data_IF_620749011814
#
_entry.id   IF_620749011814
#
_cell.length_a   1.000
_cell.length_b   1.000
_cell.length_c   1.000
_cell.angle_alpha   90.00
_cell.angle_beta   90.00
_cell.angle_gamma   90.00
#
_symmetry.space_group_name_H-M   'P 1'
#
loop_
_entity.id
_entity.type
_entity.pdbx_description
1 polymer ?
#
# COMPACT_ATOMS: atom_id res chain seq x y z
N UNK A 1 17.94 -25.67 -16.61
CA UNK A 1 16.75 -25.00 -16.19
C UNK A 1 16.44 -24.96 -17.91
N UNK A 2 14.56 -25.40 -18.27
CA UNK A 2 14.32 -25.46 -19.52
C UNK A 2 14.53 -24.09 -19.74
N UNK A 3 14.65 -23.72 -20.85
CA UNK A 3 15.21 -22.74 -21.14
C UNK A 3 13.71 -21.74 -22.05
N UNK A 4 12.55 -22.98 -22.78
CA UNK A 4 11.72 -22.20 -23.83
C UNK A 4 10.59 -22.13 -22.49
N UNK A 5 10.49 -22.72 -21.56
CA UNK A 5 9.75 -22.62 -19.99
C UNK A 5 10.27 -21.31 -19.04
N UNK A 6 11.38 -21.19 -19.27
CA UNK A 6 11.99 -19.60 -18.46
C UNK A 6 11.83 -18.44 -19.50
N UNK A 7 12.14 -18.74 -20.91
CA UNK A 7 11.53 -17.84 -22.13
C UNK A 7 9.91 -17.02 -21.86
N UNK A 8 9.53 -18.21 -21.78
CA UNK A 8 7.76 -17.52 -21.85
C UNK A 8 7.23 -17.32 -20.04
N UNK A 9 7.59 -17.72 -19.01
CA UNK A 9 8.05 -17.17 -17.63
C UNK A 9 8.36 -15.53 -17.85
N UNK A 10 9.90 -15.56 -18.27
CA UNK A 10 10.40 -14.09 -18.29
C UNK A 10 9.36 -12.79 -18.67
N UNK A 11 8.84 -13.41 -19.99
CA UNK A 11 8.33 -12.24 -21.24
C UNK A 11 6.39 -12.43 -20.06
N UNK A 12 5.61 -13.03 -19.31
CA UNK A 12 4.75 -12.75 -19.19
C UNK A 12 4.36 -11.83 -17.80
N UNK A 13 3.40 -11.33 -17.83
CA UNK A 13 3.18 -10.23 -16.90
C UNK A 13 1.98 -10.53 -16.17
N UNK A 14 2.37 -9.74 -15.04
CA UNK A 14 1.54 -10.06 -13.68
C UNK A 14 0.97 -8.20 -13.23
N UNK A 15 0.06 -8.14 -13.30
CA UNK A 15 -0.91 -7.09 -13.25
C UNK A 15 -1.47 -7.25 -11.86
N UNK A 16 -1.42 -6.30 -11.35
CA UNK A 16 -1.81 -6.39 -9.52
C UNK A 16 -3.32 -5.54 -9.53
N UNK A 17 -4.10 -5.67 -9.15
CA UNK A 17 -5.67 -5.17 -9.03
C UNK A 17 -5.70 -4.55 -7.44
N UNK A 18 -5.27 -5.60 -6.65
CA UNK A 18 -5.16 -5.11 -5.08
C UNK A 18 -3.71 -5.84 -4.19
N UNK A 19 -3.63 -4.84 -3.65
CA UNK A 19 -2.67 -5.57 -2.31
C UNK A 19 -3.58 -5.02 -0.92
N UNK A 20 -3.90 -5.92 -0.21
CA UNK A 20 -4.59 -5.44 1.09
C UNK A 20 -3.69 -5.75 2.56
N UNK A 21 -3.22 -4.91 3.29
CA UNK A 21 -2.44 -5.08 4.16
C UNK A 21 -3.47 -4.78 5.50
N UNK A 22 -3.70 -5.83 6.49
CA UNK A 22 -4.04 -5.76 8.00
C UNK A 22 -3.50 -6.13 8.95
N UNK A 23 -3.79 -6.48 10.21
CA UNK A 23 -3.21 -7.00 11.14
C UNK A 23 -1.58 -6.08 11.26
N UNK A 24 -1.38 -5.63 10.98
CA UNK A 24 -0.06 -4.44 10.95
C UNK A 24 0.67 -5.14 12.77
N UNK A 25 1.76 -5.80 13.14
CA UNK A 25 2.57 -5.86 14.27
C UNK A 25 3.86 -4.91 14.01
N UNK A 26 4.64 -5.26 15.25
CA UNK A 26 6.21 -4.58 14.90
C UNK A 26 6.66 -5.29 14.24
N UNK A 27 6.84 -6.84 13.85
CA UNK A 27 7.28 -7.75 13.03
C UNK A 27 6.70 -8.39 12.22
N UNK A 28 5.39 -8.07 11.76
CA UNK A 28 4.80 -8.67 10.48
C UNK A 28 3.42 -7.84 10.66
N UNK A 29 2.12 -8.69 9.39
CA UNK A 29 1.34 -8.31 8.72
C UNK A 29 0.81 -9.56 8.16
N UNK A 30 -0.41 -9.33 7.62
CA UNK A 30 -1.30 -10.07 7.29
C UNK A 30 -1.79 -9.47 5.84
N UNK A 31 -1.21 -10.20 4.87
CA UNK A 31 -1.21 -9.48 3.45
C UNK A 31 -2.19 -10.71 2.41
N UNK A 32 -3.11 -9.54 1.47
CA UNK A 32 -3.89 -10.34 0.19
C UNK A 32 -3.41 -9.69 -0.69
N UNK A 33 -3.27 -10.41 -2.43
CA UNK A 33 -2.91 -10.26 -3.24
C UNK A 33 -3.90 -10.41 -4.41
N UNK A 34 -4.55 -9.59 -4.88
CA UNK A 34 -5.33 -9.90 -6.28
C UNK A 34 -4.84 -9.62 -7.79
N UNK A 35 -4.13 -10.46 -8.04
CA UNK A 35 -3.62 -10.08 -9.57
C UNK A 35 -4.02 -11.24 -10.89
N UNK A 36 -3.63 -10.27 -11.93
CA UNK A 36 -3.84 -11.71 -13.30
C UNK A 36 -2.29 -11.74 -13.87
N UNK A 37 -2.28 -12.74 -14.05
CA UNK A 37 -1.48 -13.00 -14.81
C UNK A 37 -1.70 -13.16 -16.14
N UNK A 38 -0.63 -12.84 -17.59
CA UNK A 38 -1.22 -12.78 -18.55
C UNK A 38 0.16 -13.12 -19.67
N UNK A 39 0.20 -13.56 -20.58
CA UNK A 39 1.17 -13.75 -21.67
C UNK A 39 1.88 -14.88 -21.15
N UNK A 40 1.40 -16.05 -20.42
CA UNK A 40 1.35 -17.36 -20.10
C UNK A 40 1.92 -18.45 -20.81
N UNK A 41 2.22 -18.33 -21.94
CA UNK A 41 1.97 -18.74 -23.25
C UNK A 41 0.73 -19.56 -24.00
N UNK A 42 0.90 -20.29 -25.19
CA UNK A 42 0.02 -21.14 -25.53
C UNK A 42 -0.74 -21.98 -25.22
N UNK A 43 -0.70 -22.40 -24.48
CA UNK A 43 -0.77 -23.86 -23.58
C UNK A 43 -0.92 -23.52 -22.29
N UNK A 44 -2.33 -24.40 -22.01
CA UNK A 44 -2.46 -24.46 -20.48
C UNK A 44 -1.61 -25.37 -19.44
N UNK A 45 -0.83 -24.89 -18.48
CA UNK A 45 0.32 -24.81 -17.60
C UNK A 45 -0.17 -25.05 -16.65
N UNK A 46 0.24 -25.97 -15.48
CA UNK A 46 0.14 -26.24 -14.13
C UNK A 46 1.33 -25.28 -13.46
N UNK A 47 1.35 -24.61 -12.35
CA UNK A 47 2.76 -23.83 -11.38
C UNK A 47 2.09 -24.62 -10.56
N UNK A 48 3.15 -25.46 -9.80
CA UNK A 48 2.78 -25.99 -8.62
C UNK A 48 3.35 -24.52 -7.60
N UNK A 49 3.15 -24.68 -6.18
CA UNK A 49 2.73 -23.73 -5.18
C UNK A 49 4.17 -23.58 -4.60
N UNK A 50 4.81 -22.77 -4.75
CA UNK A 50 6.10 -22.00 -4.31
C UNK A 50 5.97 -20.87 -3.59
N UNK A 51 7.27 -20.67 -2.64
CA UNK A 51 7.60 -19.69 -1.85
C UNK A 51 8.81 -18.92 -2.46
N UNK A 52 8.01 -17.37 -2.73
CA UNK A 52 9.03 -16.15 -3.37
C UNK A 52 9.43 -15.24 -2.30
N UNK A 53 10.72 -14.63 -2.31
CA UNK A 53 11.16 -13.22 -1.67
C UNK A 53 10.05 -12.08 -2.53
N UNK A 54 9.92 -11.18 -1.15
CA UNK A 54 9.43 -9.96 -1.45
C UNK A 54 10.44 -8.86 -1.21
N UNK A 55 11.32 -8.43 -2.53
CA UNK A 55 12.45 -7.94 -2.78
C UNK A 55 11.98 -6.46 -3.36
N UNK A 56 12.16 -5.57 -2.35
CA UNK A 56 12.47 -4.14 -2.98
C UNK A 56 13.70 -3.20 -2.93
N UNK A 57 14.04 -2.36 -3.49
CA UNK A 57 15.34 -1.61 -3.73
C UNK A 57 16.93 -2.99 -3.23
N UNK A 58 16.29 -3.77 -3.95
CA UNK A 58 17.37 -4.78 -3.68
C UNK A 58 17.49 -5.95 -2.65
N UNK A 59 16.80 -5.23 -1.58
CA UNK A 59 16.57 -5.86 -0.53
C UNK A 59 15.19 -7.15 0.07
N UNK A 60 15.39 -8.12 0.24
CA UNK A 60 14.49 -9.10 0.77
C UNK A 60 13.70 -8.78 1.83
N UNK A 61 12.16 -7.67 2.47
CA UNK A 61 11.69 -7.58 3.53
C UNK A 61 10.63 -8.87 3.81
N UNK A 62 10.26 -9.56 2.92
CA UNK A 62 9.49 -10.59 3.39
C UNK A 62 9.09 -12.09 2.27
N UNK A 63 8.23 -13.05 2.60
CA UNK A 63 8.45 -13.98 2.15
C UNK A 63 6.84 -14.24 1.64
N UNK A 64 6.47 -14.62 0.01
CA UNK A 64 5.27 -14.82 -0.15
C UNK A 64 4.96 -16.40 -0.94
N UNK A 65 3.77 -17.17 -0.16
CA UNK A 65 3.41 -18.39 -0.94
C UNK A 65 2.59 -18.22 -1.73
N UNK A 66 3.02 -18.76 -3.39
CA UNK A 66 2.17 -18.63 -4.48
C UNK A 66 1.29 -19.82 -4.35
N UNK A 67 0.07 -19.69 -4.01
CA UNK A 67 -0.70 -21.35 -4.58
C UNK A 67 -0.22 -21.73 -5.91
N UNK A 68 -0.83 -22.87 -6.13
CA UNK A 68 -0.91 -23.41 -7.26
C UNK A 68 -1.77 -22.61 -8.09
N UNK A 69 -1.12 -22.44 -9.71
CA UNK A 69 -1.96 -21.57 -10.65
C UNK A 69 -1.48 -22.37 -11.90
N UNK A 70 -3.20 -22.71 -12.26
CA UNK A 70 -3.21 -22.98 -13.71
C UNK A 70 -3.54 -21.47 -14.78
N UNK A 71 -2.68 -21.88 -15.54
CA UNK A 71 -2.42 -21.02 -16.54
C UNK A 71 -3.23 -21.52 -17.67
N UNK A 72 -3.60 -20.01 -18.66
CA UNK A 72 -4.03 -20.49 -20.56
C UNK A 72 -3.82 -19.24 -21.11
N UNK A 73 -4.19 -19.68 -22.09
CA UNK A 73 -3.68 -18.71 -23.28
C UNK A 73 -4.53 -17.30 -22.84
N UNK A 74 -5.68 -17.20 -22.41
CA UNK A 74 -6.00 -15.72 -21.99
C UNK A 74 -5.80 -15.49 -20.66
N UNK A 75 -4.69 -15.99 -20.46
CA UNK A 75 -3.83 -15.97 -18.84
C UNK A 75 -4.66 -16.58 -17.96
N UNK A 76 -4.55 -16.22 -16.53
CA UNK A 76 -5.03 -16.64 -15.00
C UNK A 76 -4.85 -15.84 -14.17
N UNK A 77 -5.76 -15.99 -13.15
CA UNK A 77 -5.51 -14.60 -11.94
C UNK A 77 -4.91 -15.85 -10.86
N UNK A 78 -4.14 -14.91 -10.06
CA UNK A 78 -3.28 -15.25 -9.22
C UNK A 78 -3.05 -14.38 -7.93
N UNK A 79 -4.17 -15.42 -6.93
CA UNK A 79 -4.67 -14.42 -5.67
C UNK A 79 -4.87 -15.47 -4.41
N UNK A 80 -4.16 -14.61 -3.60
CA UNK A 80 -3.43 -14.79 -2.05
C UNK A 80 -4.03 -13.83 -1.47
N UNK A 81 -4.79 -14.67 -0.43
CA UNK A 81 -5.50 -14.00 0.47
C UNK A 81 -5.26 -14.48 2.18
N UNK A 82 -4.93 -12.98 2.80
CA UNK A 82 -5.28 -13.48 4.21
C UNK A 82 -3.19 -14.16 4.73
N UNK A 83 -2.18 -14.18 3.96
CA UNK A 83 -1.74 -14.72 4.37
C UNK A 83 -0.43 -13.59 5.30
N UNK A 84 -0.09 -14.64 6.50
CA UNK A 84 0.81 -13.51 7.49
C UNK A 84 2.56 -13.58 6.83
N UNK A 85 2.95 -12.70 6.79
CA UNK A 85 4.10 -12.01 6.27
C UNK A 85 5.20 -11.52 7.67
N UNK A 86 6.19 -12.47 7.85
CA UNK A 86 6.76 -11.72 9.17
C UNK A 86 8.02 -10.65 7.39
N UNK A 87 8.09 -9.85 8.81
CA UNK A 87 8.93 -8.76 8.21
C UNK A 87 10.49 -9.10 8.73
N UNK A 88 11.56 -9.29 7.58
CA UNK A 88 13.16 -10.05 7.84
C UNK A 88 13.65 -8.83 7.57
N UNK A 89 13.59 -7.75 6.94
CA UNK A 89 13.93 -6.37 6.81
C UNK A 89 13.19 -5.33 7.13
N UNK A 90 13.17 -4.46 8.30
CA UNK A 90 11.82 -3.26 8.81
C UNK A 90 12.77 -1.97 8.08
N UNK A 91 14.02 -2.29 7.39
CA UNK A 91 14.28 -0.91 6.81
C UNK A 91 13.83 -1.11 5.32
N UNK A 92 14.14 -2.30 5.04
CA UNK A 92 13.42 -2.62 3.63
C UNK A 92 12.36 -2.38 3.40
N UNK A 93 11.58 -3.05 4.40
CA UNK A 93 10.09 -2.97 4.25
C UNK A 93 9.22 -1.17 4.23
N UNK A 94 9.78 -0.95 5.48
CA UNK A 94 9.70 0.74 5.63
C UNK A 94 9.82 1.60 3.79
N UNK A 95 11.18 1.10 3.24
CA UNK A 95 11.26 1.97 2.33
C UNK A 95 10.54 1.74 1.23
N UNK A 96 9.60 0.48 0.81
CA UNK A 96 9.01 -0.04 -0.05
C UNK A 96 7.24 0.59 0.41
N UNK A 97 7.17 0.48 2.10
CA UNK A 97 6.11 1.40 2.16
C UNK A 97 5.67 2.79 1.71
N UNK A 98 7.12 3.64 2.23
CA UNK A 98 7.14 4.79 1.74
C UNK A 98 6.95 5.18 0.46
N UNK A 99 7.77 4.47 -0.58
CA UNK A 99 7.81 4.49 -1.86
C UNK A 99 5.84 4.03 -2.41
N UNK A 100 5.22 3.45 -1.72
CA UNK A 100 4.05 3.27 -1.82
C UNK A 100 3.19 4.49 -1.64
N UNK A 101 3.26 5.25 -0.30
CA UNK A 101 2.75 6.58 -0.80
C UNK A 101 3.19 7.98 -1.27
N UNK A 102 4.43 8.10 -1.65
CA UNK A 102 5.57 9.29 -2.17
C UNK A 102 5.44 9.07 -3.72
N UNK A 103 5.94 7.88 -4.42
CA UNK A 103 6.42 8.22 -5.19
C UNK A 103 4.82 7.52 -6.09
N UNK A 104 4.88 7.59 -7.53
CA UNK A 104 3.75 7.60 -8.60
C UNK A 104 3.70 6.43 -8.85
N UNK A 105 5.32 5.48 -9.16
CA UNK A 105 4.98 4.21 -9.46
C UNK A 105 6.50 3.64 -8.63
N UNK A 106 6.02 2.31 -8.54
CA UNK A 106 6.97 1.44 -7.92
C UNK A 106 7.36 0.09 -8.27
N UNK A 107 8.39 -0.67 -8.26
CA UNK A 107 8.27 -2.04 -8.85
C UNK A 107 8.87 -2.81 -7.62
N UNK A 108 7.83 -3.81 -7.44
CA UNK A 108 8.73 -4.94 -6.31
C UNK A 108 8.85 -6.00 -6.57
N UNK A 109 10.09 -6.81 -6.71
CA UNK A 109 10.70 -7.86 -7.39
C UNK A 109 10.02 -9.37 -6.75
N UNK A 110 9.14 -9.75 -7.13
CA UNK A 110 8.96 -11.35 -6.68
C UNK A 110 10.06 -11.69 -7.15
N UNK A 111 11.09 -12.90 -6.21
CA UNK A 111 12.22 -13.17 -6.41
C UNK A 111 12.19 -14.84 -6.09
N UNK A 112 13.80 -15.41 -6.19
CA UNK A 112 14.07 -16.72 -6.04
C UNK A 112 13.15 -17.58 -5.82
N UNK A 113 11.82 -18.01 -6.48
CA UNK A 113 10.68 -18.62 -6.86
C UNK A 113 11.38 -19.72 -7.22
N UNK A 114 11.63 -21.30 -6.44
CA UNK A 114 11.45 -22.60 -7.35
C UNK A 114 10.22 -23.15 -8.03
N UNK A 115 9.87 -22.72 -9.05
CA UNK A 115 8.73 -23.03 -10.01
C UNK A 115 9.18 -24.51 -10.88
N UNK A 116 8.05 -25.45 -10.54
CA UNK A 116 8.19 -26.44 -11.15
C UNK A 116 6.52 -26.31 -11.97
N UNK A 117 6.78 -26.87 -13.50
CA UNK A 117 5.51 -26.40 -14.12
C UNK A 117 5.24 -28.13 -14.98
N UNK A 118 4.04 -28.09 -15.17
CA UNK A 118 3.57 -29.01 -15.53
C UNK A 118 2.51 -28.58 -16.96
N UNK A 119 3.10 -29.67 -17.81
CA UNK A 119 1.70 -28.92 -19.03
C UNK A 119 1.50 -30.46 -20.31
N UNK A 120 0.42 -30.42 -20.85
CA UNK A 120 0.14 -31.08 -21.69
C UNK A 120 -0.28 -32.73 -20.75
N UNK A 121 -0.03 -32.14 -18.81
CA UNK A 121 -0.08 -33.87 -18.30
C UNK A 121 1.35 -34.65 -18.16
N UNK A 122 2.04 -34.56 -18.99
CA UNK A 122 3.41 -34.93 -18.71
C UNK A 122 4.87 -33.89 -19.44
N UNK A 123 4.46 -33.17 -19.87
CA UNK A 123 5.89 -32.22 -19.51
C UNK A 123 5.67 -31.66 -18.68
N UNK A 124 7.36 -32.08 -18.23
CA UNK A 124 7.36 -31.06 -16.98
C UNK A 124 9.24 -30.23 -17.14
N UNK A 125 8.91 -29.03 -16.40
CA UNK A 125 9.76 -28.09 -16.42
C UNK A 125 10.21 -27.82 -14.89
N UNK A 126 11.37 -27.19 -15.08
CA UNK A 126 11.83 -26.74 -13.73
C UNK A 126 12.53 -25.26 -14.56
N UNK A 127 11.65 -23.75 -13.57
CA UNK A 127 12.58 -22.31 -13.74
C UNK A 127 12.55 -22.20 -12.76
N UNK A 128 13.35 -20.56 -12.66
CA UNK A 128 13.18 -19.52 -11.56
C UNK A 128 12.25 -18.27 -12.04
N UNK A 129 11.41 -18.84 -10.69
CA UNK A 129 10.26 -17.08 -11.01
C UNK A 129 10.83 -16.18 -10.60
N UNK A 130 11.09 -15.75 -11.14
CA UNK A 130 11.10 -13.78 -10.92
C UNK A 130 10.31 -12.76 -11.92
N UNK A 131 9.66 -12.08 -10.95
CA UNK A 131 8.94 -10.89 -11.56
C UNK A 131 8.97 -9.56 -10.70
N UNK A 132 8.69 -8.39 -11.81
CA UNK A 132 8.98 -7.19 -11.55
C UNK A 132 7.42 -7.09 -11.46
N UNK A 133 7.03 -6.80 -10.37
CA UNK A 133 5.53 -6.06 -10.41
C UNK A 133 5.15 -4.50 -10.18
N UNK A 134 4.59 -3.95 -11.36
CA UNK A 134 5.03 -2.47 -11.41
C UNK A 134 3.46 -2.35 -10.94
N UNK A 135 3.87 -1.31 -9.63
CA UNK A 135 2.97 -0.76 -8.76
C UNK A 135 2.64 0.51 -8.88
N UNK A 136 1.34 1.14 -9.08
CA UNK A 136 1.40 2.56 -9.53
C UNK A 136 1.15 2.91 -7.70
N UNK A 137 2.21 3.56 -7.31
CA UNK A 137 1.76 4.61 -5.96
C UNK A 137 0.92 5.55 -5.34
N UNK A 138 0.65 6.25 -4.39
CA UNK A 138 -0.41 7.22 -4.53
C UNK A 138 0.17 8.66 -4.78
N UNK A 139 1.09 8.83 -5.40
CA UNK A 139 2.15 10.24 -5.13
C UNK A 139 1.57 11.22 -4.22
N UNK A 140 1.59 10.89 -2.82
CA UNK A 140 0.46 11.56 -1.79
C UNK A 140 -0.62 11.37 -2.06
N UNK A 141 -1.28 10.88 -1.08
CA UNK A 141 -2.61 10.42 -0.81
C UNK A 141 -3.10 12.10 -1.06
N UNK A 142 -4.13 12.39 -1.54
CA UNK A 142 -4.79 13.76 -1.69
C UNK A 142 -5.86 13.40 -0.92
N UNK A 143 -5.45 14.88 0.05
CA UNK A 143 -6.86 14.99 1.40
C UNK A 143 -7.49 16.31 1.02
N UNK A 144 -8.51 16.12 1.47
CA UNK A 144 -9.67 17.55 1.89
C UNK A 144 -10.30 17.37 2.90
N UNK A 145 -10.47 18.21 4.14
CA UNK A 145 -11.72 18.80 4.70
C UNK A 145 -12.53 18.60 3.90
N UNK A 146 -14.04 18.24 4.77
CA UNK A 146 -15.15 18.41 3.90
C UNK A 146 -16.36 18.75 4.98
N UNK A 147 -15.83 18.20 6.07
CA UNK A 147 -16.99 18.39 7.23
C UNK A 147 -16.18 19.03 8.34
N UNK A 148 -16.24 20.44 9.16
CA UNK A 148 -15.91 20.55 10.29
C UNK A 148 -17.06 20.93 11.70
N UNK A 149 -16.74 20.36 12.75
CA UNK A 149 -18.13 20.29 13.98
C UNK A 149 -16.56 20.81 15.23
N UNK A 150 -17.71 21.72 16.31
CA UNK A 150 -16.43 21.71 17.31
C UNK A 150 -16.04 20.58 17.93
N UNK A 151 -16.45 19.10 17.47
CA UNK A 151 -15.80 18.05 18.23
C UNK A 151 -15.13 17.10 17.45
N UNK A 152 -15.50 17.46 15.65
CA UNK A 152 -15.09 16.10 14.91
C UNK A 152 -14.58 16.71 13.32
N UNK A 153 -14.21 16.31 12.51
CA UNK A 153 -13.70 16.44 11.19
C UNK A 153 -14.05 15.67 10.58
N UNK A 154 -14.84 15.44 8.98
CA UNK A 154 -14.66 14.35 8.23
C UNK A 154 -13.60 14.97 6.97
N UNK A 155 -12.84 14.10 6.67
CA UNK A 155 -11.46 14.13 5.67
C UNK A 155 -11.63 13.10 5.15
N UNK A 156 -11.92 13.49 3.33
CA UNK A 156 -12.04 12.86 2.22
C UNK A 156 -10.08 12.32 1.71
N UNK A 157 -10.06 10.92 1.92
CA UNK A 157 -8.83 10.71 1.19
C UNK A 157 -9.35 10.13 0.35
N UNK A 158 -8.30 10.28 -1.17
CA UNK A 158 -8.18 9.65 -2.53
C UNK A 158 -6.93 9.10 -2.76
N UNK A 159 -7.17 7.81 -3.02
CA UNK A 159 -5.80 6.72 -3.09
C UNK A 159 -6.45 6.27 -4.56
N UNK A 160 -5.59 6.48 -6.08
CA UNK A 160 -5.30 5.84 -6.89
C UNK A 160 -5.15 4.35 -7.36
N UNK A 161 -3.88 4.28 -5.94
CA UNK A 161 -2.81 2.64 -6.20
C UNK A 161 -4.21 1.56 -6.00
N UNK A 162 -3.68 0.39 -6.38
CA UNK A 162 -4.37 -0.89 -5.96
C UNK A 162 -4.04 -1.10 -4.46
N UNK A 163 -3.55 -0.50 -3.17
CA UNK A 163 -3.29 -0.44 -1.90
C UNK A 163 -4.38 -0.37 -0.93
N UNK A 164 -5.11 -1.27 0.12
CA UNK A 164 -5.12 -1.24 0.83
C UNK A 164 -4.26 -1.09 1.92
N UNK A 165 -4.23 -0.24 3.33
CA UNK A 165 -3.38 -0.35 4.75
C UNK A 165 -4.72 0.48 5.49
N UNK A 166 -4.86 -0.53 6.41
CA UNK A 166 -5.63 -0.28 7.58
C UNK A 166 -4.22 0.19 8.69
N UNK A 167 -4.96 1.93 8.47
CA UNK A 167 -3.53 2.31 9.99
C UNK A 167 -4.38 2.38 11.21
N UNK A 168 -5.60 1.63 11.45
CA UNK A 168 -6.56 1.48 13.19
C UNK A 168 -6.44 3.13 13.47
N UNK A 169 -6.60 3.49 14.55
CA UNK A 169 -6.58 4.64 15.30
C UNK A 169 -5.72 5.51 14.98
N UNK A 170 -5.22 6.69 14.38
CA UNK A 170 -4.10 7.22 13.70
C UNK A 170 -4.39 8.41 14.52
N UNK A 171 -3.15 9.63 14.52
CA UNK A 171 -3.14 10.59 14.60
C UNK A 171 -2.66 11.21 14.07
N UNK A 172 -2.80 12.36 13.15
CA UNK A 172 -2.70 13.41 12.53
C UNK A 172 -2.69 15.23 13.33
N UNK A 173 -1.84 15.65 12.74
CA UNK A 173 -1.46 17.58 12.88
C UNK A 173 -1.82 18.04 10.93
N UNK A 174 -2.78 18.68 11.73
CA UNK A 174 -2.91 19.82 10.21
C UNK A 174 -1.40 21.06 10.56
N UNK A 175 -0.62 21.29 10.26
CA UNK A 175 -0.05 22.29 10.51
C UNK A 175 0.32 23.69 9.05
N UNK A 176 0.78 24.52 9.28
CA UNK A 176 0.86 25.78 8.16
C UNK A 176 1.79 25.58 7.96
N UNK A 177 2.32 26.22 6.88
CA UNK A 177 3.32 26.55 5.80
C UNK A 177 4.94 27.10 6.79
N UNK A 178 4.65 27.55 7.98
CA UNK A 178 5.56 27.87 8.98
C UNK A 178 5.91 26.19 9.74
N UNK A 179 5.35 25.21 9.41
CA UNK A 179 5.21 24.21 10.07
C UNK A 179 4.54 23.77 11.69
N UNK A 180 4.13 25.54 12.59
CA UNK A 180 3.17 25.35 13.73
C UNK A 180 2.11 24.82 13.49
N UNK A 181 1.33 23.87 15.14
CA UNK A 181 0.35 22.78 14.52
C UNK A 181 -0.78 23.68 14.82
N UNK A 182 -1.70 23.59 13.70
CA UNK A 182 -3.07 24.03 14.29
C UNK A 182 -4.06 23.29 14.46
N UNK A 183 -4.22 21.91 14.51
CA UNK A 183 -4.83 21.44 14.67
C UNK A 183 -4.50 19.99 14.75
N UNK A 184 -4.85 19.05 15.78
CA UNK A 184 -4.64 17.62 15.89
C UNK A 184 -6.14 17.20 15.55
N UNK A 185 -5.90 15.50 15.19
CA UNK A 185 -6.80 15.19 14.35
C UNK A 185 -6.33 13.35 15.09
N UNK A 186 -7.30 12.79 15.32
CA UNK A 186 -7.03 11.68 16.04
C UNK A 186 -8.37 10.60 15.30
N UNK A 187 -8.43 10.04 14.92
CA UNK A 187 -9.34 8.65 14.38
C UNK A 187 -8.80 7.13 14.29
N UNK A 188 -10.20 6.57 13.49
CA UNK A 188 -9.64 5.53 12.58
C UNK A 188 -9.20 5.95 11.09
N UNK A 189 -8.24 5.02 10.69
CA UNK A 189 -7.28 5.78 9.54
C UNK A 189 -7.49 4.12 8.72
N UNK A 190 -8.24 4.28 7.43
CA UNK A 190 -8.16 2.70 6.10
C UNK A 190 -7.66 3.79 4.79
N UNK A 191 -6.46 3.65 4.55
CA UNK A 191 -6.07 3.84 3.28
C UNK A 191 -6.88 3.42 1.90
N UNK A 192 -7.78 3.23 1.24
CA UNK A 192 -8.35 2.09 0.26
C UNK A 192 -8.74 2.41 -1.04
N UNK A 193 -8.53 1.86 -2.28
CA UNK A 193 -8.55 2.29 -3.44
C UNK A 193 -9.58 3.16 -3.97
N UNK A 194 -9.87 4.49 -4.28
CA UNK A 194 -11.08 5.08 -4.64
C UNK A 194 -10.45 6.53 -3.62
N UNK A 195 -11.63 7.44 -3.54
CA UNK A 195 -12.11 7.79 -2.41
C UNK A 195 -12.94 7.39 -0.94
N UNK A 196 -12.17 7.67 0.08
CA UNK A 196 -12.57 7.08 1.14
C UNK A 196 -13.08 8.16 2.41
N UNK A 197 -14.27 8.41 2.49
CA UNK A 197 -14.28 9.36 3.87
C UNK A 197 -14.00 9.11 5.88
N UNK A 198 -13.44 9.65 6.04
CA UNK A 198 -12.90 9.30 7.65
C UNK A 198 -12.64 10.37 8.28
N UNK A 199 -14.07 10.45 9.47
CA UNK A 199 -14.48 11.30 10.74
C UNK A 199 -13.68 10.82 11.83
N UNK A 200 -12.53 12.01 12.32
CA UNK A 200 -11.60 12.00 13.25
C UNK A 200 -11.99 13.29 14.16
N UNK A 201 -11.56 12.71 15.46
CA UNK A 201 -12.33 13.81 16.75
C UNK A 201 -11.30 14.94 16.36
N UNK A 202 -10.92 16.43 16.85
CA UNK A 202 -10.20 17.53 16.60
C UNK A 202 -9.93 18.07 17.93
N UNK A 203 -8.83 18.54 18.00
CA UNK A 203 -8.21 19.53 19.25
C UNK A 203 -7.73 20.75 18.00
N UNK A 204 -8.27 21.71 18.32
CA UNK A 204 -7.83 22.92 17.57
C UNK A 204 -6.59 24.17 18.38
N UNK A 205 -6.02 24.48 18.16
CA UNK A 205 -4.85 25.19 18.98
C UNK A 205 -5.15 26.43 19.13
N UNK A 206 -5.73 27.28 19.61
CA UNK A 206 -5.93 28.81 19.82
C UNK A 206 -4.66 29.90 19.68
N UNK A 207 -5.08 31.41 18.45
CA UNK A 207 -4.30 31.83 18.87
C UNK A 207 -2.74 31.88 17.23
N UNK A 208 -3.94 30.59 16.41
CA UNK A 208 -2.77 30.76 15.31
C UNK A 208 -3.56 30.85 13.90
N UNK A 209 -2.91 30.91 12.90
CA UNK A 209 -3.72 31.89 11.83
C UNK A 209 -3.89 30.59 10.97
N UNK A 210 -4.78 30.54 10.55
CA UNK A 210 -5.48 29.51 9.22
C UNK A 210 -5.24 29.68 7.95
N UNK A 211 -5.13 31.06 7.66
CA UNK A 211 -5.53 32.06 6.30
C UNK A 211 -4.17 31.80 5.65
N UNK A 212 -2.81 31.42 5.80
CA UNK A 212 -1.98 30.92 5.37
C UNK A 212 -1.67 30.09 3.82
N UNK A 213 -0.92 30.06 3.53
CA UNK A 213 -0.98 28.90 2.14
C UNK A 213 0.59 28.14 2.92
N UNK A 214 0.05 27.14 2.41
CA UNK A 214 1.32 25.54 2.55
C UNK A 214 0.30 24.95 3.85
N UNK A 215 -0.83 25.04 4.11
CA UNK A 215 -1.38 24.07 5.38
C UNK A 215 -0.70 22.38 4.72
N UNK A 216 -0.79 21.52 5.52
CA UNK A 216 -0.11 20.17 5.61
C UNK A 216 -0.82 19.37 6.41
N UNK A 217 -1.60 18.09 5.81
CA UNK A 217 -2.01 16.74 6.89
C UNK A 217 -0.99 16.13 7.02
N UNK A 218 -0.11 16.30 8.21
CA UNK A 218 0.88 15.08 8.83
C UNK A 218 0.85 14.04 9.63
N UNK A 219 1.02 12.91 8.81
CA UNK A 219 0.71 11.80 10.08
C UNK A 219 1.82 11.92 11.12
N UNK A 220 1.20 11.60 12.58
CA UNK A 220 2.16 11.62 13.54
C UNK A 220 2.27 10.14 13.76
N UNK A 221 1.24 9.61 14.25
CA UNK A 221 1.86 7.98 14.27
C UNK A 221 0.35 6.98 14.96
N UNK A 222 0.16 5.85 15.16
CA UNK A 222 -0.96 5.60 15.89
C UNK A 222 -1.26 5.03 16.81
N UNK A 223 -2.30 4.57 17.25
CA UNK A 223 -2.30 4.18 18.83
C UNK A 223 -1.68 2.70 18.85
N UNK A 224 -1.81 2.39 18.23
CA UNK A 224 -1.21 0.07 18.28
C UNK A 224 0.29 0.43 17.76
N UNK A 225 1.30 -0.48 18.56
CA UNK A 225 2.43 -0.48 18.72
C UNK A 225 2.37 -1.39 17.20
N UNK A 226 2.91 -0.81 16.21
CA UNK A 226 3.38 -1.70 14.67
C UNK A 226 3.60 -0.55 14.05
N UNK A 227 4.78 -1.21 12.77
CA UNK A 227 5.38 -0.58 11.67
C UNK A 227 4.40 0.64 11.36
N UNK A 228 2.97 0.58 11.36
CA UNK A 228 2.31 1.86 10.95
C UNK A 228 2.39 2.92 11.56
N UNK A 229 3.24 3.02 13.38
CA UNK A 229 3.31 3.96 13.74
C UNK A 229 4.18 4.88 12.98
N UNK A 230 5.22 3.99 12.72
CA UNK A 230 6.61 4.69 11.97
C UNK A 230 5.89 5.24 10.37
N UNK A 231 5.50 4.06 9.66
CA UNK A 231 4.75 4.91 8.24
C UNK A 231 3.84 5.68 8.12
N UNK A 232 2.80 5.99 8.88
CA UNK A 232 1.67 7.08 8.75
C UNK A 232 2.52 8.26 8.58
N UNK A 233 3.72 8.55 9.20
CA UNK A 233 4.28 9.69 9.45
C UNK A 233 4.99 9.97 7.86
N UNK A 234 5.11 9.04 6.88
CA UNK A 234 5.24 9.10 5.49
C UNK A 234 4.31 10.22 4.70
N UNK A 235 3.00 10.13 5.23
CA UNK A 235 1.94 10.86 4.75
C UNK A 235 2.00 12.45 5.25
N UNK A 236 2.86 13.21 4.34
CA UNK A 236 2.57 14.81 4.39
C UNK A 236 1.98 15.20 3.26
N UNK A 237 1.17 15.94 3.40
CA UNK A 237 0.31 16.34 1.97
C UNK A 237 -0.21 17.68 2.02
N UNK A 238 -0.72 18.45 1.23
CA UNK A 238 -1.22 19.50 1.51
C UNK A 238 -2.57 19.20 1.80
N UNK A 239 -3.35 20.40 2.32
CA UNK A 239 -4.29 20.05 2.63
C UNK A 239 -5.43 21.44 2.08
N UNK A 240 -6.67 21.38 1.55
CA UNK A 240 -7.90 22.15 1.93
C UNK A 240 -8.01 22.69 2.88
N UNK A 241 -8.64 23.73 3.49
CA UNK A 241 -9.84 23.83 5.09
C UNK A 241 -10.68 24.29 3.94
N UNK A 242 -11.65 23.83 5.00
CA UNK A 242 -13.18 24.54 4.72
C UNK A 242 -13.56 25.71 5.30
N UNK A 243 -14.48 26.85 5.00
CA UNK A 243 -14.95 27.77 5.53
C UNK A 243 -15.63 27.72 6.76
N UNK A 244 -16.13 26.60 6.95
CA UNK A 244 -16.62 26.13 8.54
C UNK A 244 -15.14 25.57 9.75
N UNK A 245 -14.29 25.41 8.85
CA UNK A 245 -12.96 24.62 9.69
C UNK A 245 -12.48 26.06 10.17
N UNK A 246 -12.43 27.14 9.05
CA UNK A 246 -11.63 28.65 9.19
C UNK A 246 -12.25 29.19 10.62
N UNK A 247 -14.27 29.31 9.82
CA UNK A 247 -15.17 29.85 11.06
C UNK A 247 -15.04 29.68 13.09
N UNK A 248 -13.80 28.73 12.90
CA UNK A 248 -13.45 28.13 14.61
C UNK A 248 -12.29 28.72 14.51
N UNK A 249 -11.76 29.36 14.20
CA UNK A 249 -10.42 30.78 14.61
C UNK A 249 -10.74 31.71 14.03
N UNK A 250 -11.68 32.68 13.65
CA UNK A 250 -12.00 33.52 13.54
C UNK A 250 -12.09 34.21 15.09
N UNK A 251 -11.77 35.57 15.40
CA UNK A 251 -12.55 36.69 16.56
C UNK A 251 -13.87 36.63 16.63
N UNK A 252 -14.89 36.00 17.76
CA UNK A 252 -15.92 35.92 18.05
C UNK A 252 -16.62 37.52 18.31
#
# INVERSE_FOLDING_TARGET
>A
MDSVVQYILDRSHLEVTLIKITNATEESFVMSIESRATGTGPVPAKLAPMEVDLVFAGACFGKLKLPEVTTSPSGCDVNIYDQLIPVVDIVAFRAFVKSLMVDEKLSLTLDNGKCSITAFRFLKGNCIYKKDVHIKGMNGPATRIVKATAEENTVVVANPSPLHIDYRVSKFKVRDGKGETVAELKGPMIIQRGETEVTMAITRKTGVSVDGEGLRLVGVGTEDKAWTDDTLQFINVPIGLTDEFRSFYQPA
#
